data_IF_423390546105
#
_entry.id   IF_423390546105
#
_cell.length_a   1.000
_cell.length_b   1.000
_cell.length_c   1.000
_cell.angle_alpha   90.00
_cell.angle_beta   90.00
_cell.angle_gamma   90.00
#
_symmetry.space_group_name_H-M   'P 1'
#
loop_
_entity.id
_entity.type
_entity.pdbx_description
1 polymer ?
#
# COMPACT_ATOMS: atom_id res chain seq x y z
N UNK A 1 -40.06 -20.41 12.18
CA UNK A 1 -39.32 -18.95 11.95
C UNK A 1 -38.60 -18.00 10.72
N UNK A 2 -38.78 -17.07 10.70
CA UNK A 2 -38.92 -16.92 8.98
C UNK A 2 -37.65 -16.22 8.84
N UNK A 3 -36.39 -16.09 9.44
CA UNK A 3 -35.40 -16.24 8.56
C UNK A 3 -34.13 -17.51 8.92
N UNK A 4 -33.92 -18.72 8.19
CA UNK A 4 -33.27 -19.45 8.62
C UNK A 4 -31.90 -19.39 8.59
N UNK A 5 -31.45 -18.73 8.04
CA UNK A 5 -29.67 -18.61 7.63
C UNK A 5 -29.47 -17.15 6.80
N UNK A 6 -28.17 -17.05 7.58
CA UNK A 6 -27.52 -15.83 6.92
C UNK A 6 -27.21 -15.83 5.21
N UNK A 7 -27.90 -17.16 4.92
CA UNK A 7 -27.75 -17.29 3.53
C UNK A 7 -29.45 -16.74 2.67
N UNK A 8 -30.44 -16.69 3.53
CA UNK A 8 -31.62 -15.78 3.00
C UNK A 8 -31.69 -14.63 3.34
N UNK A 9 -30.51 -13.82 4.23
CA UNK A 9 -30.41 -12.76 3.96
C UNK A 9 -28.90 -12.04 2.73
N UNK A 10 -28.68 -13.16 2.44
CA UNK A 10 -27.60 -13.19 1.00
C UNK A 10 -28.50 -13.29 -0.16
N UNK A 11 -29.44 -13.89 -0.13
CA UNK A 11 -30.09 -13.95 -1.54
C UNK A 11 -31.53 -13.82 -1.57
N UNK A 12 -31.40 -13.01 -0.81
CA UNK A 12 -32.96 -12.05 -0.37
C UNK A 12 -33.32 -11.74 -2.45
N UNK A 13 -34.61 -12.73 -2.24
CA UNK A 13 -34.90 -13.14 -3.54
C UNK A 13 -34.30 -12.98 -4.88
N UNK A 14 -33.02 -13.55 -4.97
CA UNK A 14 -31.86 -13.68 -6.33
C UNK A 14 -31.20 -12.85 -6.06
N UNK A 15 -31.11 -11.10 -5.70
CA UNK A 15 -30.48 -10.25 -5.61
C UNK A 15 -29.33 -10.10 -5.05
N UNK A 16 -29.11 -10.31 -4.23
CA UNK A 16 -28.22 -10.35 -3.14
C UNK A 16 -26.65 -10.66 -3.36
N UNK A 17 -26.46 -11.36 -4.71
CA UNK A 17 -25.14 -11.14 -5.55
C UNK A 17 -24.95 -9.95 -5.96
N UNK A 18 -25.77 -9.08 -6.44
CA UNK A 18 -25.52 -8.02 -6.67
C UNK A 18 -24.55 -7.05 -6.18
N UNK A 19 -25.38 -7.20 -4.35
CA UNK A 19 -24.72 -6.46 -3.59
C UNK A 19 -23.68 -6.92 -2.81
N UNK A 20 -23.43 -8.00 -3.06
CA UNK A 20 -21.93 -8.33 -2.45
C UNK A 20 -21.03 -7.85 -3.29
N UNK A 21 -21.35 -8.21 -4.62
CA UNK A 21 -20.45 -7.64 -6.17
C UNK A 21 -20.11 -6.22 -5.91
N UNK A 22 -20.93 -5.47 -5.80
CA UNK A 22 -21.13 -3.51 -5.38
C UNK A 22 -20.04 -3.35 -4.38
N UNK A 23 -20.29 -4.17 -2.84
CA UNK A 23 -19.49 -4.10 -2.16
C UNK A 23 -17.81 -4.39 -2.31
N UNK A 24 -18.18 -5.53 -2.89
CA UNK A 24 -16.61 -6.24 -2.96
C UNK A 24 -15.63 -5.45 -3.92
N UNK A 25 -16.10 -5.06 -4.70
CA UNK A 25 -15.97 -3.81 -6.09
C UNK A 25 -15.63 -2.65 -5.43
N UNK A 26 -16.36 -2.03 -4.27
CA UNK A 26 -15.86 -1.02 -3.58
C UNK A 26 -14.87 -1.18 -2.24
N UNK A 27 -15.02 -2.04 -2.04
CA UNK A 27 -13.79 -2.89 -1.27
C UNK A 27 -12.38 -2.76 -1.83
N UNK A 28 -12.40 -3.38 -2.71
CA UNK A 28 -11.37 -3.31 -3.79
C UNK A 28 -10.26 -2.19 -4.25
N UNK A 29 -11.56 -1.00 -4.65
CA UNK A 29 -10.69 0.08 -4.77
C UNK A 29 -10.78 0.99 -3.89
N UNK A 30 -11.08 1.37 -2.54
CA UNK A 30 -10.65 1.18 -1.12
C UNK A 30 -9.23 0.60 -1.14
N UNK A 31 -9.34 -0.70 -0.93
CA UNK A 31 -8.03 -1.08 -0.72
C UNK A 31 -6.74 -0.80 -1.92
N UNK A 32 -6.90 -0.93 -3.23
CA UNK A 32 -5.96 -0.29 -3.95
C UNK A 32 -5.71 1.10 -3.76
N UNK A 33 -6.75 1.83 -3.47
CA UNK A 33 -6.35 3.63 -3.13
C UNK A 33 -5.38 3.75 -2.08
N UNK A 34 -5.16 2.87 -0.99
CA UNK A 34 -4.39 2.57 -0.08
C UNK A 34 -3.75 1.87 -0.29
N UNK A 35 -3.11 0.94 -1.30
CA UNK A 35 -2.42 -0.16 -1.34
C UNK A 35 -1.53 0.98 -2.09
N UNK A 36 -1.72 1.94 -3.05
CA UNK A 36 -0.80 2.87 -4.13
C UNK A 36 -0.35 3.26 -3.91
N UNK A 37 -0.40 3.93 -3.17
CA UNK A 37 0.28 5.41 -2.21
C UNK A 37 2.02 4.55 -1.92
N UNK A 38 1.01 3.60 -0.91
CA UNK A 38 2.00 2.77 0.13
C UNK A 38 3.13 2.24 -0.78
N UNK A 39 2.66 1.61 -1.97
CA UNK A 39 4.03 1.32 -2.56
C UNK A 39 4.62 2.02 -3.46
N UNK A 40 4.21 3.14 -3.78
CA UNK A 40 4.57 4.39 -4.16
C UNK A 40 6.02 4.88 -3.16
N UNK A 41 5.42 5.69 -2.52
CA UNK A 41 5.87 5.44 -1.08
C UNK A 41 7.20 4.75 -0.54
N UNK A 42 6.97 3.69 -0.51
CA UNK A 42 8.00 2.53 -0.45
C UNK A 42 9.27 2.67 -1.31
N UNK A 43 9.17 2.92 -2.88
CA UNK A 43 9.85 2.96 -3.75
C UNK A 43 10.72 4.70 -3.72
N UNK A 44 10.19 5.18 -2.98
CA UNK A 44 10.86 6.47 -3.14
C UNK A 44 11.78 6.91 -1.79
N UNK A 45 11.80 6.26 -0.81
CA UNK A 45 12.08 6.41 0.92
C UNK A 45 12.99 5.41 0.31
N UNK A 46 13.75 4.19 -0.59
CA UNK A 46 14.56 3.38 -0.71
C UNK A 46 15.82 4.43 -1.37
N UNK A 47 15.47 4.84 -2.40
CA UNK A 47 15.72 5.82 -3.40
C UNK A 47 16.53 7.13 -2.50
N UNK A 48 16.04 7.97 -1.86
CA UNK A 48 16.56 8.53 -0.49
C UNK A 48 17.94 8.09 0.22
N UNK A 49 17.49 6.71 0.36
CA UNK A 49 18.24 6.10 1.74
C UNK A 49 19.70 6.00 1.02
N UNK A 50 19.38 5.60 -0.60
CA UNK A 50 19.97 5.03 -1.31
C UNK A 50 21.68 6.70 -1.63
N UNK A 51 20.47 7.39 -1.72
CA UNK A 51 21.32 9.14 -2.03
C UNK A 51 22.08 9.43 -0.90
N UNK A 52 21.20 9.51 0.02
CA UNK A 52 22.02 9.68 1.24
C UNK A 52 23.48 9.17 1.93
N UNK A 53 23.33 7.39 1.53
CA UNK A 53 24.56 7.25 2.15
C UNK A 53 25.44 7.64 1.08
N UNK A 54 25.24 7.76 -0.01
CA UNK A 54 26.24 8.31 -1.22
C UNK A 54 26.88 9.85 -0.75
N UNK A 55 26.27 10.40 -0.36
CA UNK A 55 26.54 11.48 -0.02
C UNK A 55 27.90 11.58 1.22
N UNK A 56 27.19 11.04 2.37
CA UNK A 56 27.65 10.46 3.80
C UNK A 56 29.24 10.19 2.96
N UNK A 57 29.29 9.24 2.40
CA UNK A 57 30.93 8.36 1.88
C UNK A 57 31.13 9.34 0.81
N UNK A 58 30.50 10.23 0.12
CA UNK A 58 31.52 11.39 -0.31
C UNK A 58 32.21 12.53 0.38
N UNK A 59 31.47 12.87 1.46
CA UNK A 59 31.41 13.97 2.31
C UNK A 59 32.97 12.97 3.60
N UNK A 60 32.59 11.88 3.52
CA UNK A 60 33.85 11.12 4.46
C UNK A 60 35.25 11.14 3.65
N UNK A 61 35.03 10.87 2.26
CA UNK A 61 36.28 10.59 2.01
C UNK A 61 36.96 11.98 1.62
N UNK A 62 35.93 13.00 1.41
CA UNK A 62 36.71 14.53 0.87
C UNK A 62 37.75 14.57 2.48
N UNK A 63 37.11 14.57 3.65
CA UNK A 63 37.39 14.72 4.78
C UNK A 63 38.67 13.95 5.08
N UNK A 64 38.72 12.84 4.66
CA UNK A 64 39.50 12.24 5.21
C UNK A 64 41.13 12.54 3.62
N UNK A 65 40.83 12.97 2.94
CA UNK A 65 42.00 13.45 1.79
C UNK A 65 42.71 14.83 2.53
N UNK A 66 41.73 15.38 3.30
CA UNK A 66 42.38 17.25 3.23
C UNK A 66 43.02 16.90 4.79
N UNK A 67 42.90 15.78 5.97
CA UNK A 67 43.60 15.32 6.87
C UNK A 67 44.61 14.63 7.04
N UNK A 68 45.12 14.12 5.49
CA UNK A 68 45.96 13.23 4.63
C UNK A 68 47.23 14.06 4.26
N UNK A 69 46.88 15.71 4.28
CA UNK A 69 47.96 16.72 3.12
C UNK A 69 48.70 17.54 4.68
#
# INVERSE_FOLDING_TARGET
MYFDSFQAALSMDGHGTYVWVAYAITLAVLAWIVIAPRRRARNTLTQLADEARRQEGAAAKAKGEEVNT
#
